data_IF_287003941123
#
_entry.id   IF_287003941123
#
_cell.length_a   1.000
_cell.length_b   1.000
_cell.length_c   1.000
_cell.angle_alpha   90.00
_cell.angle_beta   90.00
_cell.angle_gamma   90.00
#
_symmetry.space_group_name_H-M   'P 1'
#
loop_
_entity.id
_entity.type
_entity.pdbx_description
1 polymer ?
#
# COMPACT_ATOMS: atom_id res chain seq x y z
N UNK A 1 -4.74 15.30 13.43
CA UNK A 1 -3.97 14.67 12.58
C UNK A 1 -3.16 13.52 13.60
N UNK A 2 -3.48 12.82 12.74
CA UNK A 2 -3.34 11.00 13.52
C UNK A 2 -2.43 10.31 12.42
N UNK A 3 -1.97 9.64 13.65
CA UNK A 3 -0.84 8.50 12.34
C UNK A 3 -1.43 6.96 12.62
N UNK A 4 -1.85 6.74 11.74
CA UNK A 4 -2.24 4.73 11.84
C UNK A 4 -1.38 4.10 11.21
N UNK A 5 -0.99 2.69 12.26
CA UNK A 5 -0.25 2.11 11.27
C UNK A 5 -0.67 0.95 11.34
N UNK A 6 -1.23 0.31 10.08
CA UNK A 6 -1.48 -0.72 9.67
C UNK A 6 -0.57 -1.93 9.17
N UNK A 7 -0.43 -2.69 10.02
CA UNK A 7 0.26 -4.34 9.36
C UNK A 7 -0.03 -4.59 8.35
N UNK A 8 0.26 -6.15 8.00
CA UNK A 8 0.21 -6.95 6.47
C UNK A 8 -1.15 -6.99 5.95
N UNK A 9 -1.60 -6.25 4.76
CA UNK A 9 -2.47 -6.54 3.81
C UNK A 9 -2.69 -7.53 3.14
N UNK A 10 -1.82 -8.40 2.23
CA UNK A 10 -1.97 -9.31 1.42
C UNK A 10 -2.86 -9.27 0.81
N UNK A 11 -3.16 -8.22 0.37
CA UNK A 11 -4.49 -8.08 -0.80
C UNK A 11 -5.80 -7.61 -0.57
N UNK A 12 -5.99 -7.93 0.81
CA UNK A 12 -6.92 -8.00 1.83
C UNK A 12 -7.71 -6.24 0.96
N UNK A 13 -8.27 -5.66 -0.09
CA UNK A 13 -8.21 -4.36 -0.10
C UNK A 13 -10.09 -3.88 0.43
N UNK A 14 -11.15 -4.88 0.75
CA UNK A 14 -11.82 -4.78 1.41
C UNK A 14 -12.04 -4.12 2.54
N UNK A 15 -11.06 -4.85 3.97
CA UNK A 15 -10.57 -5.26 5.00
C UNK A 15 -10.00 -4.00 5.19
N UNK A 16 -9.15 -3.66 4.52
CA UNK A 16 -8.21 -1.76 4.33
C UNK A 16 -9.15 -0.61 4.19
N UNK A 17 -10.32 -0.77 3.46
CA UNK A 17 -11.23 0.08 3.20
C UNK A 17 -11.83 0.35 4.51
N UNK A 18 -12.43 -0.68 4.96
CA UNK A 18 -13.46 -0.67 5.86
C UNK A 18 -12.50 -0.33 7.34
N UNK A 19 -11.44 -0.92 7.77
CA UNK A 19 -10.62 -0.44 8.37
C UNK A 19 -10.62 0.83 8.71
N UNK A 20 -10.33 1.53 7.74
CA UNK A 20 -10.01 3.26 7.19
C UNK A 20 -11.00 3.98 7.62
N UNK A 21 -12.21 3.12 6.91
CA UNK A 21 -13.68 4.24 7.41
C UNK A 21 -14.37 4.13 8.65
N UNK A 22 -13.85 3.24 9.54
CA UNK A 22 -14.34 2.86 10.99
C UNK A 22 -13.07 3.99 11.85
N UNK A 23 -11.96 4.05 11.18
CA UNK A 23 -11.02 5.87 12.18
C UNK A 23 -11.27 6.74 10.72
N UNK A 24 -12.26 6.98 10.42
CA UNK A 24 -12.43 7.89 9.67
C UNK A 24 -11.17 8.85 8.82
N UNK A 25 -10.50 7.58 8.72
CA UNK A 25 -9.60 8.58 7.90
C UNK A 25 -9.05 9.41 6.85
N UNK A 26 -8.69 10.65 7.20
CA UNK A 26 -8.84 11.37 5.96
C UNK A 26 -7.26 11.88 5.39
N UNK A 27 -6.97 11.55 4.36
CA UNK A 27 -5.28 11.59 3.12
C UNK A 27 -5.01 13.43 3.54
N UNK A 28 -5.97 14.31 3.83
CA UNK A 28 -5.90 15.59 3.75
C UNK A 28 -5.01 16.21 4.99
N UNK A 29 -5.67 14.87 6.54
CA UNK A 29 -4.88 15.36 7.24
C UNK A 29 -3.78 14.65 8.29
N UNK A 30 -4.74 13.13 7.71
CA UNK A 30 -4.01 12.46 8.90
C UNK A 30 -2.42 11.64 7.65
N UNK A 31 -2.02 10.67 8.44
CA UNK A 31 -0.58 9.67 7.88
C UNK A 31 -0.98 8.19 7.73
N UNK A 32 -0.99 7.28 6.91
CA UNK A 32 -0.59 6.35 7.00
C UNK A 32 0.24 5.18 6.95
N UNK A 33 0.44 4.40 8.17
CA UNK A 33 1.76 3.78 7.83
C UNK A 33 1.42 2.18 7.54
N UNK A 34 2.32 1.66 6.89
CA UNK A 34 1.93 0.52 6.06
C UNK A 34 3.83 -0.42 6.40
N UNK A 35 3.34 -1.44 6.92
CA UNK A 35 4.28 -2.53 7.33
C UNK A 35 5.27 -3.44 6.35
N UNK A 36 4.48 -3.07 4.97
CA UNK A 36 4.80 -4.20 3.77
C UNK A 36 3.63 -5.15 3.71
N UNK A 37 3.85 -6.06 2.60
CA UNK A 37 3.00 -7.15 2.18
C UNK A 37 1.63 -7.04 1.95
N UNK A 38 2.18 -6.00 1.32
CA UNK A 38 -0.15 -5.17 0.53
C UNK A 38 -0.04 -6.31 -0.62
N UNK A 39 0.99 -7.27 -0.89
CA UNK A 39 0.43 -8.28 -2.04
C UNK A 39 0.51 -9.59 -2.07
N UNK A 40 -0.18 -10.06 -2.47
CA UNK A 40 -0.13 -11.84 -2.32
C UNK A 40 -1.20 -12.50 -1.29
N UNK A 41 -1.87 -13.32 -1.79
CA UNK A 41 -2.99 -14.94 -1.21
C UNK A 41 -3.90 -14.26 -1.60
N UNK A 42 -4.41 -12.44 -1.04
CA UNK A 42 -5.40 -12.24 -1.32
C UNK A 42 -6.13 -11.69 -2.40
N UNK A 43 -7.34 -11.40 -3.22
CA UNK A 43 -7.39 -11.35 -4.64
C UNK A 43 -7.27 -10.11 -4.97
N UNK A 44 -7.49 -9.01 -4.11
CA UNK A 44 -7.52 -7.69 -4.19
C UNK A 44 -6.25 -6.87 -4.09
N UNK A 45 -4.89 -7.67 -4.61
CA UNK A 45 -3.53 -7.00 -4.45
C UNK A 45 -3.48 -6.10 -5.19
N UNK A 46 -4.05 -5.82 -6.46
CA UNK A 46 -3.60 -4.41 -7.40
C UNK A 46 -4.50 -3.51 -6.87
N UNK A 47 -5.69 -3.47 -6.82
CA UNK A 47 -6.36 -2.15 -5.64
C UNK A 47 -5.81 -2.05 -4.64
N UNK A 48 -5.43 -2.70 -3.66
CA UNK A 48 -4.54 -2.54 -2.60
C UNK A 48 -3.26 -1.08 -3.34
N UNK A 49 -2.71 -1.56 -4.40
CA UNK A 49 -1.25 -0.70 -4.75
C UNK A 49 -1.71 0.35 -5.28
N UNK A 50 -2.96 0.40 -6.14
CA UNK A 50 -3.67 1.17 -6.93
C UNK A 50 -4.15 2.58 -5.76
N UNK A 51 -5.14 1.78 -4.71
CA UNK A 51 -5.43 2.75 -3.42
C UNK A 51 -4.16 3.43 -2.65
N UNK A 52 -2.88 2.47 -2.52
CA UNK A 52 -2.20 3.20 -1.62
C UNK A 52 -1.16 4.17 -2.36
N UNK A 53 -0.60 4.05 -3.64
CA UNK A 53 -0.24 4.91 -4.30
C UNK A 53 -1.39 6.05 -4.67
N UNK A 54 -2.47 5.72 -4.32
CA UNK A 54 -3.74 7.43 -4.68
C UNK A 54 -3.04 8.58 -3.20
N UNK A 55 -2.79 8.15 -2.38
CA UNK A 55 -2.73 8.47 -0.77
C UNK A 55 -1.62 9.74 -1.28
N UNK A 56 -0.50 9.38 -2.10
CA UNK A 56 0.44 10.22 -2.37
C UNK A 56 1.28 10.53 -1.13
N UNK A 57 1.55 11.14 -1.03
CA UNK A 57 2.24 11.94 0.32
C UNK A 57 1.91 11.58 1.46
N UNK A 58 0.10 11.42 1.58
CA UNK A 58 -0.28 10.57 2.91
C UNK A 58 0.21 9.40 3.44
N UNK A 59 0.87 8.53 2.92
CA UNK A 59 1.31 7.03 3.22
C UNK A 59 2.79 7.40 3.48
N UNK A 60 3.28 6.30 4.34
CA UNK A 60 4.46 5.49 4.35
C UNK A 60 4.45 3.84 4.58
N UNK A 61 5.09 3.94 3.17
CA UNK A 61 5.44 2.11 2.63
C UNK A 61 6.54 1.91 3.51
N UNK A 62 7.07 0.76 3.98
CA UNK A 62 7.99 -0.10 4.05
C UNK A 62 7.74 -1.39 3.09
N UNK A 63 9.00 -1.54 2.08
CA UNK A 63 8.66 -2.96 1.48
C UNK A 63 8.76 -3.77 2.22
N UNK A 64 7.75 -4.99 2.01
CA UNK A 64 7.62 -6.28 2.56
C UNK A 64 8.48 -7.46 1.68
N UNK A 65 8.37 -8.28 1.82
CA UNK A 65 8.81 -9.54 1.35
C UNK A 65 8.24 -10.21 0.47
N UNK A 66 6.71 -10.20 0.03
CA UNK A 66 6.40 -9.93 -0.85
C UNK A 66 6.26 -9.60 -2.24
N UNK A 67 6.43 -7.66 -1.35
CA UNK A 67 6.88 -6.82 -2.41
C UNK A 67 7.67 -6.95 -3.23
N UNK A 68 8.92 -7.28 -2.48
CA UNK A 68 10.43 -7.52 -3.18
C UNK A 68 10.07 -7.98 -4.03
N UNK A 69 9.19 -9.73 -3.66
CA UNK A 69 9.23 -11.04 -5.03
C UNK A 69 9.08 -10.49 -5.84
N UNK A 70 7.37 -9.79 -6.07
CA UNK A 70 6.83 -9.25 -7.20
C UNK A 70 7.82 -8.36 -8.08
N UNK A 71 8.76 -7.58 -7.37
CA UNK A 71 9.57 -6.40 -8.03
C UNK A 71 10.21 -7.32 -8.91
N UNK A 72 11.07 -8.55 -8.14
CA UNK A 72 12.06 -9.17 -8.92
C UNK A 72 11.09 -10.16 -9.66
N UNK A 73 10.10 -10.35 -10.24
CA UNK A 73 9.48 -10.99 -11.13
C UNK A 73 8.86 -10.30 -12.48
N UNK A 74 9.40 -9.02 -12.15
CA UNK A 74 8.88 -8.03 -13.08
C UNK A 74 9.96 -7.44 -14.33
N UNK A 75 9.68 -8.00 -15.46
CA UNK A 75 10.99 -7.38 -16.63
C UNK A 75 11.62 -5.83 -16.55
N UNK A 76 11.93 -5.80 -16.44
CA UNK A 76 13.56 -4.92 -16.29
C UNK A 76 12.84 -3.38 -17.75
N UNK A 77 12.38 -4.00 -18.77
CA UNK A 77 11.91 -3.04 -19.57
C UNK A 77 10.53 -1.93 -19.20
N UNK A 78 9.77 -2.49 -17.68
CA UNK A 78 8.63 -1.92 -17.68
C UNK A 78 9.36 -0.79 -16.24
N UNK A 79 10.37 -1.25 -16.12
CA UNK A 79 11.06 0.41 -14.97
C UNK A 79 11.80 1.05 -15.11
N UNK A 80 11.52 1.81 -16.08
CA UNK A 80 11.64 3.16 -16.82
C UNK A 80 10.28 4.38 -16.60
N UNK A 81 10.78 5.39 -15.79
CA UNK A 81 9.76 6.76 -15.23
C UNK A 81 8.89 6.36 -14.18
N UNK A 82 9.42 6.40 -13.13
CA UNK A 82 9.29 7.04 -11.98
C UNK A 82 9.88 6.65 -10.76
N UNK A 83 10.76 7.59 -10.12
CA UNK A 83 11.43 7.83 -9.05
C UNK A 83 10.52 8.01 -8.02
N UNK A 84 10.58 6.89 -7.12
CA UNK A 84 9.97 6.58 -5.38
C UNK A 84 11.42 7.33 -5.03
N UNK A 85 11.65 8.58 -4.99
CA UNK A 85 12.30 8.99 -3.76
C UNK A 85 11.69 10.68 -3.84
#
# INVERSE_FOLDING_TARGET
MSTYLIGDVHGCYDELIALLAQVEFDPRRDTLWLTGDLVARGPGSLEVLRYVKSLGDSVRLVLGNHDLHLLRSLPVSAATSQRIV
#
